data_IF_295860025265
#
_entry.id   IF_295860025265
#
_cell.length_a   1.000
_cell.length_b   1.000
_cell.length_c   1.000
_cell.angle_alpha   90.00
_cell.angle_beta   90.00
_cell.angle_gamma   90.00
#
_symmetry.space_group_name_H-M   'P 1'
#
loop_
_entity.id
_entity.type
_entity.pdbx_description
1 polymer ?
#
# COMPACT_ATOMS: atom_id res chain seq x y z
N UNK A 1 0.37 -12.46 4.95
CA UNK A 1 -0.51 -11.33 5.74
C UNK A 1 -0.32 -10.23 5.23
N UNK A 2 0.46 -10.19 3.94
CA UNK A 2 0.57 -9.23 2.86
C UNK A 2 1.05 -9.99 1.77
N UNK A 3 0.44 -10.78 1.53
CA UNK A 3 0.09 -11.43 -0.03
C UNK A 3 -0.97 -13.14 0.28
N UNK A 4 -1.80 -13.29 -0.93
CA UNK A 4 -2.55 -14.35 -0.89
C UNK A 4 -1.70 -15.62 -0.77
N UNK A 5 -0.57 -15.69 -1.47
CA UNK A 5 0.20 -17.09 -1.83
C UNK A 5 0.74 -17.79 -0.54
N UNK A 6 0.57 -19.14 -0.23
CA UNK A 6 0.29 -20.04 0.42
C UNK A 6 1.80 -20.06 0.99
N UNK A 7 2.25 -19.64 2.34
CA UNK A 7 3.45 -20.72 2.22
C UNK A 7 3.69 -20.76 3.78
N UNK A 8 4.04 -21.91 4.13
CA UNK A 8 4.32 -22.76 5.26
C UNK A 8 4.76 -21.85 6.49
N UNK A 9 4.37 -20.74 7.12
CA UNK A 9 4.47 -20.02 8.10
C UNK A 9 4.50 -20.31 9.76
N UNK A 10 5.20 -20.37 10.49
CA UNK A 10 5.10 -20.15 12.01
C UNK A 10 5.41 -18.95 12.47
N UNK A 11 5.02 -19.26 13.86
CA UNK A 11 4.94 -17.78 14.79
C UNK A 11 6.29 -17.10 14.93
N UNK A 12 7.49 -17.82 14.55
CA UNK A 12 8.79 -17.30 14.63
C UNK A 12 9.18 -16.62 13.42
N UNK A 13 8.87 -17.10 12.59
CA UNK A 13 8.81 -16.75 10.57
C UNK A 13 7.69 -15.13 11.01
N UNK A 14 6.64 -15.15 11.27
CA UNK A 14 6.21 -13.95 11.68
C UNK A 14 7.28 -12.59 12.91
N UNK A 15 7.69 -13.50 13.68
CA UNK A 15 8.82 -12.51 14.43
C UNK A 15 9.53 -12.03 14.04
N UNK A 16 10.22 -12.83 12.89
CA UNK A 16 11.68 -12.36 12.01
C UNK A 16 11.39 -11.39 11.00
N UNK A 17 9.98 -11.40 10.55
CA UNK A 17 9.37 -10.65 9.40
C UNK A 17 9.18 -9.30 9.92
N UNK A 18 8.65 -8.80 11.70
CA UNK A 18 9.05 -8.22 12.21
C UNK A 18 10.27 -7.22 12.55
N UNK A 19 11.21 -8.20 12.64
CA UNK A 19 12.37 -7.69 13.25
C UNK A 19 13.02 -6.88 11.86
N UNK A 20 12.51 -7.52 10.63
CA UNK A 20 12.95 -6.98 9.11
C UNK A 20 12.04 -6.12 8.84
N UNK A 21 10.81 -5.35 10.01
CA UNK A 21 9.92 -4.78 8.66
C UNK A 21 9.97 -3.63 7.57
N UNK A 22 11.16 -3.27 7.28
CA UNK A 22 11.82 -2.48 6.53
C UNK A 22 11.85 -3.08 5.22
N UNK A 23 11.80 -4.32 5.44
CA UNK A 23 12.29 -4.72 4.06
C UNK A 23 10.40 -5.08 3.56
N UNK A 24 9.59 -4.55 3.96
CA UNK A 24 8.13 -4.78 3.76
C UNK A 24 8.16 -4.26 2.05
N UNK A 25 8.80 -2.83 1.64
CA UNK A 25 8.96 -1.83 0.43
C UNK A 25 9.00 -3.10 -0.42
N UNK A 26 10.07 -4.04 -0.67
CA UNK A 26 9.86 -4.98 -1.72
C UNK A 26 8.58 -5.51 -2.17
N UNK A 27 7.74 -6.08 -0.70
CA UNK A 27 6.66 -6.31 -1.66
C UNK A 27 5.49 -5.12 -2.01
N UNK A 28 5.57 -3.85 -1.77
CA UNK A 28 5.37 -2.71 -1.97
C UNK A 28 5.92 -2.23 -3.78
N UNK A 29 7.22 -2.51 -3.75
CA UNK A 29 7.43 -2.62 -5.56
C UNK A 29 7.14 -4.11 -6.21
N UNK A 30 6.65 -5.24 -5.68
CA UNK A 30 6.30 -6.30 -6.45
C UNK A 30 4.49 -5.79 -6.76
N UNK A 31 3.80 -4.97 -5.95
CA UNK A 31 2.50 -4.83 -6.23
C UNK A 31 2.62 -3.77 -7.30
N UNK A 32 3.44 -2.75 -7.32
CA UNK A 32 3.91 -1.80 -8.19
C UNK A 32 4.13 -2.03 -9.05
N UNK A 33 5.35 -3.69 -9.55
CA UNK A 33 5.37 -3.98 -10.92
C UNK A 33 4.18 -4.44 -11.81
N UNK A 34 3.08 -5.36 -10.64
CA UNK A 34 2.50 -5.62 -11.08
C UNK A 34 0.83 -5.00 -11.50
N UNK A 35 0.80 -3.60 -10.91
CA UNK A 35 0.00 -2.14 -10.99
C UNK A 35 0.18 -1.49 -12.89
N UNK A 36 2.06 -1.52 -13.01
CA UNK A 36 2.07 -1.27 -13.86
C UNK A 36 2.53 -1.41 -15.13
N UNK A 37 2.34 -3.03 -14.65
CA UNK A 37 2.61 -4.03 -15.93
C UNK A 37 1.23 -4.07 -16.30
N UNK A 38 -0.07 -3.62 -15.88
CA UNK A 38 -1.30 -3.80 -15.81
C UNK A 38 -1.75 -2.70 -16.69
N UNK A 39 -1.29 -1.52 -16.43
CA UNK A 39 -1.31 -0.29 -17.25
C UNK A 39 -0.38 -0.59 -18.74
N UNK A 40 0.78 -0.46 -18.69
CA UNK A 40 1.71 -0.88 -19.85
C UNK A 40 1.09 -1.42 -20.68
N UNK A 41 0.47 -3.37 -20.23
CA UNK A 41 0.00 -4.07 -21.20
C UNK A 41 -1.50 -3.44 -21.58
N UNK A 42 -2.13 -3.35 -21.16
CA UNK A 42 -3.34 -3.00 -20.91
C UNK A 42 -3.96 -1.48 -21.76
N UNK A 43 -3.43 -0.38 -21.71
CA UNK A 43 -3.26 0.58 -22.29
C UNK A 43 -4.05 0.83 -23.69
N UNK A 44 -3.21 0.10 -23.98
CA UNK A 44 -3.94 -0.09 -26.01
C UNK A 44 -5.00 -0.65 -25.98
N UNK A 45 -5.60 -1.18 -24.95
CA UNK A 45 -7.33 -2.09 -25.35
C UNK A 45 -8.22 -1.81 -24.29
N UNK A 46 -8.20 -1.31 -23.14
CA UNK A 46 -8.86 -0.49 -22.37
C UNK A 46 -8.40 0.40 -21.78
N UNK A 47 -9.79 0.75 -21.31
CA UNK A 47 -9.52 2.36 -20.95
C UNK A 47 -8.73 2.71 -19.26
N UNK A 48 -8.01 3.95 -19.25
CA UNK A 48 -7.62 3.93 -17.83
C UNK A 48 -8.53 3.42 -16.50
N UNK A 49 -9.84 4.07 -17.16
CA UNK A 49 -10.82 3.79 -15.84
C UNK A 49 -10.96 2.44 -15.39
N UNK A 50 -11.10 1.81 -16.25
CA UNK A 50 -11.16 0.24 -16.31
C UNK A 50 -9.75 -0.30 -15.67
N UNK A 51 -8.87 -0.34 -16.19
CA UNK A 51 -7.13 -0.39 -15.63
C UNK A 51 -7.29 -0.05 -13.79
N UNK A 52 -7.58 0.89 -14.31
CA UNK A 52 -7.81 1.91 -12.33
C UNK A 52 -8.66 0.81 -11.81
N UNK A 53 -10.03 0.18 -12.03
CA UNK A 53 -10.52 -0.71 -11.14
C UNK A 53 -10.47 -1.88 -10.85
N UNK A 54 -9.66 -2.18 -12.50
CA UNK A 54 -8.88 -3.74 -11.70
C UNK A 54 -7.24 -3.88 -10.68
N UNK A 55 -6.64 -2.89 -11.45
CA UNK A 55 -5.48 -2.50 -10.30
C UNK A 55 -5.68 -2.28 -8.76
N UNK A 56 -6.45 -1.70 -8.45
CA UNK A 56 -7.47 -1.38 -7.53
C UNK A 56 -7.70 -2.95 -6.69
N UNK A 57 -8.50 -3.32 -7.59
CA UNK A 57 -9.37 -4.92 -7.31
C UNK A 57 -7.66 -6.11 -6.86
N UNK A 58 -6.68 -5.64 -7.99
CA UNK A 58 -5.94 -6.38 -7.53
C UNK A 58 -5.23 -6.46 -6.21
N UNK A 59 -4.89 -4.79 -5.47
CA UNK A 59 -4.33 -5.14 -4.56
C UNK A 59 -5.20 -5.46 -3.75
N UNK A 60 -6.49 -5.22 -3.39
CA UNK A 60 -7.32 -5.57 -2.28
C UNK A 60 -7.36 -7.33 -2.40
N UNK A 61 -7.50 -7.89 -3.55
CA UNK A 61 -7.72 -9.52 -3.42
C UNK A 61 -6.24 -10.09 -3.11
N UNK A 62 -5.21 -9.38 -3.28
CA UNK A 62 -3.79 -9.75 -3.06
C UNK A 62 -3.37 -10.10 -1.39
N UNK A 63 -3.95 -8.97 -0.83
CA UNK A 63 -4.00 -9.13 0.44
C UNK A 63 -5.19 -9.27 1.63
N UNK A 64 -6.00 -9.51 0.61
CA UNK A 64 -7.59 -11.05 0.93
C UNK A 64 -8.32 -9.31 1.70
N UNK A 65 -8.20 -8.48 1.32
CA UNK A 65 -9.14 -7.18 1.69
C UNK A 65 -8.28 -7.11 3.60
N UNK A 66 -7.40 -7.57 3.61
CA UNK A 66 -7.12 -7.20 5.11
C UNK A 66 -6.84 -5.97 5.34
N UNK A 67 -6.12 -4.94 4.57
CA UNK A 67 -5.90 -3.48 4.97
C UNK A 67 -7.57 -2.45 4.87
N UNK A 68 -8.54 -2.98 4.04
CA UNK A 68 -9.52 -2.93 3.75
C UNK A 68 -10.49 -3.17 4.97
N UNK A 69 -10.26 -4.06 5.35
CA UNK A 69 -11.09 -4.63 6.97
C UNK A 69 -10.42 -3.57 8.06
N UNK A 70 -8.85 -3.42 8.01
CA UNK A 70 -8.02 -2.51 9.17
C UNK A 70 -8.59 -1.11 9.20
N UNK A 71 -8.95 -0.52 7.65
CA UNK A 71 -9.56 0.40 7.53
C UNK A 71 -11.14 0.98 8.01
N UNK A 72 -11.61 -0.13 7.45
CA UNK A 72 -13.08 -0.53 8.48
C UNK A 72 -13.06 -0.16 9.71
N UNK A 73 -12.56 -1.01 10.41
CA UNK A 73 -12.61 -1.17 11.71
C UNK A 73 -12.06 0.08 12.24
N UNK A 74 -11.15 0.61 11.65
CA UNK A 74 -10.60 2.23 11.99
C UNK A 74 -11.56 3.27 11.63
N UNK A 75 -12.23 3.20 11.00
CA UNK A 75 -13.64 4.00 10.68
C UNK A 75 -14.63 4.01 11.79
N UNK A 76 -15.19 2.89 12.06
CA UNK A 76 -15.75 2.87 13.18
C UNK A 76 -15.59 3.32 14.15
N UNK A 77 -13.80 2.52 15.01
CA UNK A 77 -13.56 3.53 16.13
C UNK A 77 -13.16 4.83 15.67
N UNK A 78 -12.98 5.74 14.73
CA UNK A 78 -12.75 7.07 14.47
C UNK A 78 -14.44 7.50 14.92
N UNK A 79 -15.51 6.95 14.52
CA UNK A 79 -16.73 7.85 14.25
C UNK A 79 -17.72 7.79 15.77
N UNK A 80 -17.07 6.35 16.51
CA UNK A 80 -17.90 5.99 17.31
C UNK A 80 -17.73 7.49 18.45
N UNK A 81 -17.23 8.06 19.15
CA UNK A 81 -16.45 9.06 19.85
C UNK A 81 -16.21 8.43 20.99
N UNK A 82 -16.36 9.04 22.14
CA UNK A 82 -15.59 8.96 23.56
C UNK A 82 -14.22 8.38 23.74
N UNK A 83 -14.51 7.43 24.88
CA UNK A 83 -12.80 7.21 25.31
C UNK A 83 -12.18 5.97 24.66
N UNK A 84 -10.67 6.09 24.74
CA UNK A 84 -9.69 5.33 23.51
C UNK A 84 -10.44 4.02 23.98
N UNK A 85 -11.08 3.17 25.05
CA UNK A 85 -11.67 1.91 25.20
C UNK A 85 -13.00 1.64 24.46
N UNK A 86 -13.85 2.83 24.74
CA UNK A 86 -15.22 2.17 23.43
C UNK A 86 -14.84 2.82 22.24
N UNK A 87 -13.58 3.19 22.01
CA UNK A 87 -12.85 3.39 20.25
C UNK A 87 -12.61 2.10 19.67
N UNK A 88 -11.87 1.17 20.73
CA UNK A 88 -11.19 0.19 20.59
C UNK A 88 -12.12 -0.77 20.92
N UNK A 89 -13.13 -0.66 21.22
CA UNK A 89 -14.90 -1.67 21.42
C UNK A 89 -15.48 -1.60 19.84
N UNK A 90 -15.72 -0.54 19.33
CA UNK A 90 -15.80 -0.16 18.15
C UNK A 90 -14.93 -0.98 16.97
N UNK A 91 -13.57 -1.04 17.41
CA UNK A 91 -12.40 -1.69 16.58
C UNK A 91 -12.86 -3.09 16.28
N UNK A 92 -12.80 -3.41 17.56
CA UNK A 92 -13.67 -4.85 17.51
C UNK A 92 -14.77 -5.68 17.20
N UNK A 93 -15.34 -4.83 16.89
CA UNK A 93 -17.16 -5.08 16.67
C UNK A 93 -17.19 -5.93 15.26
N UNK A 94 -17.16 -7.15 15.56
CA UNK A 94 -17.68 -8.23 14.24
C UNK A 94 -18.71 -7.35 13.07
N UNK A 95 -19.22 -6.86 13.42
CA UNK A 95 -20.51 -6.00 12.40
C UNK A 95 -20.14 -4.55 12.28
N UNK A 96 -19.84 -4.48 10.97
CA UNK A 96 -19.19 -2.99 9.92
C UNK A 96 -20.73 -1.88 10.87
N UNK A 97 -19.93 -0.94 11.20
CA UNK A 97 -20.52 0.22 11.29
C UNK A 97 -20.41 1.36 10.02
N UNK A 98 -21.37 2.89 10.47
CA UNK A 98 -21.94 3.53 9.11
C UNK A 98 -20.17 3.84 9.08
N UNK A 99 -19.20 3.97 9.97
CA UNK A 99 -17.99 4.73 10.07
C UNK A 99 -16.75 4.01 8.90
N UNK A 100 -16.98 2.59 9.34
CA UNK A 100 -16.26 1.69 8.42
C UNK A 100 -16.78 1.26 6.75
N UNK A 101 -18.13 1.29 7.03
CA UNK A 101 -18.56 2.01 5.16
C UNK A 101 -17.60 3.11 4.33
N UNK A 102 -18.17 4.22 5.51
CA UNK A 102 -17.72 5.85 5.00
C UNK A 102 -16.20 5.85 4.61
N UNK A 103 -15.56 5.60 5.51
CA UNK A 103 -13.83 5.25 5.22
C UNK A 103 -13.64 4.46 4.19
N UNK A 104 -14.10 3.12 4.21
CA UNK A 104 -13.83 2.09 3.37
C UNK A 104 -14.46 3.15 1.45
N UNK A 105 -15.51 3.35 1.42
CA UNK A 105 -15.92 3.98 0.43
C UNK A 105 -14.89 5.12 0.18
N UNK A 106 -14.89 6.21 0.90
CA UNK A 106 -13.97 7.44 0.36
C UNK A 106 -12.78 6.50 -0.16
N UNK A 107 -11.97 6.11 1.07
CA UNK A 107 -11.04 5.47 0.74
C UNK A 107 -10.80 4.88 -0.91
N UNK A 108 -11.45 4.64 -1.64
CA UNK A 108 -11.85 3.27 -2.62
C UNK A 108 -12.12 4.31 -3.74
N UNK A 109 -12.75 5.43 -3.52
CA UNK A 109 -13.39 6.44 -4.40
C UNK A 109 -11.81 7.00 -5.04
N UNK A 110 -11.13 7.49 -3.90
CA UNK A 110 -10.04 8.29 -4.29
C UNK A 110 -9.34 7.82 -4.87
N UNK A 111 -8.33 6.80 -4.25
CA UNK A 111 -7.66 5.71 -5.03
C UNK A 111 -8.38 5.21 -5.96
N UNK A 112 -9.39 4.77 -6.83
CA UNK A 112 -9.97 4.82 -7.89
C UNK A 112 -9.54 5.84 -9.26
N UNK A 113 -10.30 7.46 -8.24
CA UNK A 113 -10.24 8.61 -9.04
C UNK A 113 -8.49 8.59 -9.69
N UNK A 114 -7.67 8.92 -8.32
CA UNK A 114 -6.32 9.38 -8.96
C UNK A 114 -5.65 8.31 -9.58
N UNK A 115 -6.14 6.80 -9.68
CA UNK A 115 -5.58 6.17 -10.48
C UNK A 115 -6.07 6.35 -11.92
N UNK A 116 -7.62 6.76 -12.20
CA UNK A 116 -8.15 6.88 -13.73
C UNK A 116 -7.63 8.38 -13.87
N UNK A 117 -7.20 8.94 -13.48
CA UNK A 117 -6.92 10.32 -13.49
C UNK A 117 -5.61 10.01 -14.23
N UNK A 118 -4.98 9.30 -14.58
CA UNK A 118 -3.65 9.04 -15.07
C UNK A 118 -3.76 8.97 -16.86
N UNK A 119 -3.34 9.90 -17.11
CA UNK A 119 -3.32 9.84 -18.97
C UNK A 119 -1.55 9.81 -19.41
N UNK A 120 -0.96 10.76 -19.20
CA UNK A 120 0.89 10.19 -19.47
C UNK A 120 1.10 8.72 -18.91
N UNK A 121 1.77 7.72 -20.35
CA UNK A 121 2.58 6.76 -20.72
C UNK A 121 3.19 6.68 -19.33
N UNK A 122 4.00 7.63 -19.33
CA UNK A 122 5.16 7.45 -18.15
C UNK A 122 4.64 7.36 -16.51
N UNK A 123 3.18 8.32 -16.37
CA UNK A 123 2.44 8.60 -14.95
C UNK A 123 1.83 7.06 -14.64
N UNK A 124 1.56 6.67 -15.97
CA UNK A 124 0.83 4.67 -16.16
C UNK A 124 1.82 3.41 -15.85
N UNK A 125 2.89 4.13 -15.76
CA UNK A 125 4.28 3.29 -15.82
C UNK A 125 4.79 3.37 -14.53
N UNK A 126 5.23 4.54 -14.18
CA UNK A 126 5.80 5.48 -12.64
C UNK A 126 4.78 4.98 -11.57
N UNK A 127 3.70 5.99 -11.85
CA UNK A 127 3.16 6.75 -10.04
C UNK A 127 2.70 5.34 -9.71
N UNK A 128 1.99 4.23 -10.42
CA UNK A 128 1.38 2.96 -9.32
C UNK A 128 2.25 2.11 -8.88
N UNK A 129 4.13 2.68 -9.25
CA UNK A 129 5.39 1.46 -8.88
C UNK A 129 5.55 2.31 -7.48
N UNK A 130 5.58 3.96 -7.76
CA UNK A 130 6.00 4.38 -6.84
C UNK A 130 4.80 4.57 -5.26
N UNK A 131 4.08 4.71 -5.28
CA UNK A 131 2.79 4.53 -4.81
C UNK A 131 2.51 3.58 -4.11
N UNK A 132 3.09 2.46 -4.36
CA UNK A 132 2.53 0.87 -4.12
C UNK A 132 4.25 1.18 -2.87
N UNK A 133 5.50 0.94 -3.50
CA UNK A 133 6.53 1.80 -2.13
C UNK A 133 6.45 2.16 -1.51
N UNK A 134 5.71 3.02 -1.46
CA UNK A 134 5.19 3.98 -0.43
C UNK A 134 4.40 3.58 0.88
N UNK A 135 3.33 3.11 -0.46
CA UNK A 135 1.92 2.95 0.91
C UNK A 135 2.73 1.25 1.44
N UNK A 136 3.62 0.62 1.52
CA UNK A 136 4.48 -0.18 2.53
C UNK A 136 5.33 0.68 3.03
N UNK A 137 6.14 1.59 2.72
CA UNK A 137 6.60 2.24 3.82
C UNK A 137 5.75 3.22 4.60
N UNK A 138 4.50 3.38 4.64
CA UNK A 138 3.71 3.97 5.59
C UNK A 138 3.21 3.14 6.21
N UNK A 139 3.11 2.24 6.41
CA UNK A 139 3.02 1.27 6.85
C UNK A 139 4.22 0.98 8.08
N UNK A 140 5.20 0.96 8.13
CA UNK A 140 6.48 1.26 8.33
C UNK A 140 6.82 2.10 9.95
N UNK A 141 6.60 3.39 9.06
CA UNK A 141 6.21 4.64 9.86
C UNK A 141 4.97 4.83 10.60
N UNK A 142 3.33 3.90 9.99
CA UNK A 142 2.58 4.04 10.97
C UNK A 142 3.48 2.94 12.13
N UNK A 143 3.95 2.07 12.40
CA UNK A 143 4.59 1.04 13.11
C UNK A 143 5.56 1.61 13.99
N UNK A 144 6.52 3.01 13.91
CA UNK A 144 7.43 3.40 14.55
C UNK A 144 6.82 4.26 15.42
N UNK A 145 5.81 5.17 14.34
CA UNK A 145 4.90 5.75 15.85
C UNK A 145 3.50 5.17 16.89
N UNK A 146 3.61 3.94 15.97
CA UNK A 146 2.60 3.34 17.30
C UNK A 146 2.34 3.01 18.50
N UNK A 147 1.75 2.33 19.37
CA UNK A 147 1.99 2.18 20.29
C UNK A 147 1.60 0.42 20.52
N UNK A 148 2.17 0.02 20.92
CA UNK A 148 2.49 -1.52 20.53
C UNK A 148 0.93 -2.40 22.17
N UNK A 149 0.06 -3.00 21.52
CA UNK A 149 -1.20 -3.53 21.75
C UNK A 149 -1.38 -5.15 21.84
N UNK A 150 -2.27 -5.84 22.09
CA UNK A 150 -2.71 -6.59 21.68
C UNK A 150 -3.57 -6.85 19.93
N UNK A 151 -2.88 -7.95 19.39
CA UNK A 151 -3.53 -8.03 18.40
C UNK A 151 -2.16 -8.26 16.94
N UNK A 152 -2.65 -8.87 15.50
CA UNK A 152 -1.60 -8.64 14.50
C UNK A 152 -0.73 -7.63 14.27
N UNK A 153 -1.47 -7.11 14.75
CA UNK A 153 0.02 -5.50 14.03
C UNK A 153 0.83 -5.84 15.41
N UNK A 154 1.13 -6.32 16.50
CA UNK A 154 1.89 -6.41 17.74
C UNK A 154 3.23 -6.03 17.45
N UNK A 155 3.46 -7.49 16.95
CA UNK A 155 5.09 -8.19 16.42
C UNK A 155 5.56 -6.86 15.97
N UNK A 156 5.01 -6.18 15.04
CA UNK A 156 5.53 -5.10 14.10
C UNK A 156 5.90 -3.85 14.57
N UNK A 157 4.48 -3.26 15.47
CA UNK A 157 4.53 -1.84 16.22
C UNK A 157 5.96 -2.21 16.93
N UNK A 158 6.01 -3.16 17.74
CA UNK A 158 7.12 -3.61 19.06
C UNK A 158 8.49 -3.58 18.58
N UNK A 159 8.38 -4.38 16.98
CA UNK A 159 9.99 -4.02 16.61
C UNK A 159 10.23 -2.97 16.06
N UNK A 160 9.84 -2.18 15.43
CA UNK A 160 9.79 -1.32 14.46
C UNK A 160 9.84 -0.24 15.48
N UNK A 161 12.00 0.44 14.94
CA UNK A 161 12.35 1.52 15.88
C UNK A 161 12.85 2.76 14.94
N UNK A 162 13.33 3.81 15.14
CA UNK A 162 13.91 4.93 13.95
C UNK A 162 14.66 4.46 12.99
N UNK A 163 15.59 3.33 13.44
CA UNK A 163 16.42 3.03 12.40
C UNK A 163 15.83 2.21 11.37
N UNK A 164 14.45 1.88 12.03
CA UNK A 164 14.14 0.77 10.37
C UNK A 164 13.62 1.60 10.03
N UNK A 165 12.55 2.83 10.31
CA UNK A 165 11.90 3.76 9.95
C UNK A 165 12.89 4.37 9.01
N UNK A 166 13.92 4.96 9.17
CA UNK A 166 15.04 5.51 7.76
C UNK A 166 15.42 4.12 7.13
N UNK A 167 16.22 3.21 7.46
CA UNK A 167 16.62 1.92 6.41
C UNK A 167 15.38 1.82 5.31
N UNK A 168 14.03 1.79 5.93
CA UNK A 168 13.00 1.75 5.15
C UNK A 168 12.75 2.60 3.89
N UNK A 169 13.05 4.13 4.69
CA UNK A 169 12.69 5.52 3.84
C UNK A 169 13.77 5.26 3.06
N UNK A 170 15.00 5.47 3.37
CA UNK A 170 16.20 4.99 2.10
C UNK A 170 16.27 3.92 0.96
N UNK A 171 15.33 2.73 1.39
CA UNK A 171 15.12 1.24 0.37
C UNK A 171 14.02 1.71 -0.11
N UNK A 172 13.18 2.73 0.34
CA UNK A 172 12.04 2.90 -0.92
C UNK A 172 12.62 4.03 -1.58
N UNK A 173 13.59 5.11 -1.45
CA UNK A 173 13.40 6.32 -2.85
C UNK A 173 14.64 5.27 -3.61
N UNK A 174 15.81 4.58 -2.80
CA UNK A 174 16.94 4.08 -3.93
C UNK A 174 16.07 2.78 -4.72
N UNK A 175 14.99 1.96 -4.07
CA UNK A 175 14.38 0.95 -5.22
C UNK A 175 13.17 1.48 -6.29
N UNK A 176 12.53 2.62 -5.61
CA UNK A 176 11.99 3.54 -6.58
C UNK A 176 12.93 4.34 -7.68
N UNK A 177 13.90 4.85 -7.08
CA UNK A 177 14.59 5.43 -8.48
C UNK A 177 15.69 4.23 -8.93
N UNK A 178 15.83 2.90 -8.61
CA UNK A 178 16.27 2.34 -9.85
C UNK A 178 15.33 1.44 -10.57
N UNK A 179 14.42 1.09 -10.06
CA UNK A 179 13.26 0.65 -11.26
C UNK A 179 12.68 1.81 -12.09
N UNK A 180 12.87 2.64 -12.12
CA UNK A 180 12.55 4.28 -12.61
C UNK A 180 13.34 3.59 -13.71
N UNK A 181 14.50 3.84 -13.02
CA UNK A 181 15.91 3.81 -14.12
C UNK A 181 15.96 2.94 -14.99
N UNK A 182 15.53 1.68 -14.35
CA UNK A 182 15.45 0.20 -15.38
C UNK A 182 14.81 0.34 -16.19
N UNK A 183 13.18 0.61 -15.76
CA UNK A 183 12.45 0.65 -16.96
C UNK A 183 12.40 2.39 -17.85
N UNK A 184 13.25 3.27 -17.44
CA UNK A 184 13.39 3.95 -18.75
C UNK A 184 14.17 3.64 -19.73
N UNK A 185 15.71 2.96 -18.95
CA UNK A 185 16.40 2.47 -20.24
C UNK A 185 15.86 1.72 -21.85
N UNK A 186 15.09 0.85 -21.26
CA UNK A 186 14.89 -0.32 -23.02
C UNK A 186 14.09 0.76 -23.52
N UNK A 187 12.76 1.53 -22.62
CA UNK A 187 11.62 2.32 -23.21
C UNK A 187 11.68 3.30 -23.67
N UNK A 188 12.88 4.07 -23.95
CA UNK A 188 13.09 5.44 -24.81
C UNK A 188 12.03 6.45 -23.75
N UNK A 189 11.53 6.35 -22.80
CA UNK A 189 10.70 7.59 -22.19
C UNK A 189 12.10 8.46 -21.46
N UNK A 190 13.01 8.96 -22.30
CA UNK A 190 14.19 9.87 -22.12
C UNK A 190 13.69 10.82 -22.98
N UNK A 191 12.98 11.33 -23.54
CA UNK A 191 12.33 12.73 -23.96
C UNK A 191 12.80 13.17 -23.07
N UNK A 192 13.85 14.09 -22.78
CA UNK A 192 14.20 14.94 -21.80
C UNK A 192 13.59 16.69 -22.02
N UNK A 193 13.13 16.75 -23.41
CA UNK A 193 12.27 17.53 -23.67
C UNK A 193 11.00 17.84 -22.94
N UNK A 194 10.32 16.79 -22.71
CA UNK A 194 9.11 16.74 -21.71
C UNK A 194 9.16 16.96 -20.13
N UNK A 195 10.25 16.85 -20.27
CA UNK A 195 10.77 16.80 -18.35
C UNK A 195 11.15 17.86 -17.76
N UNK A 196 11.18 18.91 -18.69
CA UNK A 196 11.16 20.37 -18.33
C UNK A 196 10.09 21.02 -18.29
N UNK A 197 9.22 20.55 -18.33
CA UNK A 197 7.49 21.12 -18.41
C UNK A 197 6.89 21.09 -17.21
N UNK A 198 7.70 20.02 -16.04
CA UNK A 198 6.96 19.96 -14.67
C UNK A 198 7.43 20.39 -13.81
#
# INVERSE_FOLDING_TARGET
MFTVIPAKVDGRDVDELAGKFYLIVFIGALYGVLASGMFYLGENYLSTAVLAAMVLGLFHLLNRFLHLDGLSDFGDGMVCGGNAERRMAAMKDSKTGAGGVGYALVFTILSFAALASLTGKAELLFLPLIAEIMNKNAMVFCAFGGKAREGLGNAFVSNTKGKQAAASLLLSIVLAFALVLLACLPTSYWELDEMAMF
#
